data_IF_354157045148
#
_entry.id   IF_354157045148
#
_cell.length_a   1.000
_cell.length_b   1.000
_cell.length_c   1.000
_cell.angle_alpha   90.00
_cell.angle_beta   90.00
_cell.angle_gamma   90.00
#
_symmetry.space_group_name_H-M   'P 1'
#
loop_
_entity.id
_entity.type
_entity.pdbx_description
1 polymer ?
#
# COMPACT_ATOMS: atom_id res chain seq x y z
N UNK A 1 15.59 -0.43 -27.77
CA UNK A 1 16.37 -1.41 -28.21
C UNK A 1 15.88 -2.71 -27.29
N UNK A 2 15.43 -3.91 -27.42
CA UNK A 2 15.40 -5.10 -26.90
C UNK A 2 17.21 -5.99 -26.42
N UNK A 3 17.66 -6.49 -25.72
CA UNK A 3 18.70 -7.44 -25.27
C UNK A 3 18.03 -7.93 -26.27
N UNK A 4 19.79 -9.18 -26.43
CA UNK A 4 20.12 -10.19 -27.43
C UNK A 4 19.05 -11.03 -26.85
N UNK A 5 19.44 -11.07 -25.56
CA UNK A 5 18.68 -12.46 -24.32
C UNK A 5 17.26 -12.43 -24.81
N UNK A 6 16.49 -11.50 -24.49
CA UNK A 6 15.01 -11.20 -25.21
C UNK A 6 15.02 -11.39 -26.62
N UNK A 7 15.66 -10.61 -27.32
CA UNK A 7 15.27 -10.65 -28.82
C UNK A 7 15.48 -12.80 -29.26
N UNK A 8 16.31 -13.16 -28.72
CA UNK A 8 15.97 -14.65 -29.11
C UNK A 8 15.22 -15.24 -28.80
N UNK A 9 14.69 -15.16 -27.10
CA UNK A 9 13.87 -15.66 -26.52
C UNK A 9 11.91 -15.61 -27.15
N UNK A 10 12.20 -14.48 -27.74
CA UNK A 10 10.97 -13.45 -28.61
C UNK A 10 11.16 -14.25 -30.08
N UNK A 11 11.84 -14.55 -30.78
CA UNK A 11 12.63 -15.20 -31.82
C UNK A 11 12.11 -16.43 -31.52
N UNK A 12 12.71 -17.10 -30.95
CA UNK A 12 11.96 -18.75 -30.13
C UNK A 12 10.67 -19.11 -30.04
N UNK A 13 10.23 -18.43 -29.59
CA UNK A 13 8.60 -18.17 -29.50
C UNK A 13 7.77 -17.57 -30.21
N UNK A 14 8.40 -17.11 -31.52
CA UNK A 14 7.39 -16.07 -32.44
C UNK A 14 6.09 -16.43 -32.61
N UNK A 15 5.64 -17.77 -32.83
CA UNK A 15 5.08 -18.10 -33.30
C UNK A 15 3.63 -17.91 -32.01
N UNK A 16 3.72 -18.26 -31.20
CA UNK A 16 2.81 -18.77 -29.88
C UNK A 16 2.82 -17.09 -29.64
N UNK A 17 3.78 -16.40 -29.21
CA UNK A 17 3.62 -14.93 -28.87
C UNK A 17 2.76 -13.84 -29.59
N UNK A 18 3.06 -13.97 -31.41
CA UNK A 18 1.85 -13.48 -31.65
C UNK A 18 0.21 -13.82 -32.16
N UNK A 19 0.21 -15.61 -31.71
CA UNK A 19 -1.33 -15.74 -31.53
C UNK A 19 -1.57 -14.90 -30.25
N UNK A 20 -1.08 -14.79 -28.91
CA UNK A 20 -1.07 -13.98 -27.75
C UNK A 20 -1.43 -12.54 -28.08
N UNK A 21 -0.89 -11.94 -28.91
CA UNK A 21 -1.31 -10.28 -29.51
C UNK A 21 -2.39 -10.57 -30.14
N UNK A 22 -2.48 -11.30 -30.81
CA UNK A 22 -3.70 -10.96 -31.97
C UNK A 22 -5.39 -12.05 -30.99
N UNK A 23 -4.79 -13.15 -30.21
CA UNK A 23 -6.12 -13.10 -28.89
C UNK A 23 -6.57 -11.85 -28.06
N UNK A 24 -5.50 -10.93 -27.27
CA UNK A 24 -5.48 -9.80 -26.54
C UNK A 24 -5.94 -8.63 -27.76
N UNK A 25 -5.94 -8.42 -28.98
CA UNK A 25 -6.22 -7.79 -29.39
C UNK A 25 -8.20 -7.92 -29.99
N UNK A 26 -8.15 -8.79 -30.51
CA UNK A 26 -9.70 -9.20 -30.03
C UNK A 26 -10.43 -9.21 -29.09
N UNK A 27 -9.93 -9.43 -27.99
CA UNK A 27 -10.84 -9.37 -27.07
C UNK A 27 -10.98 -8.19 -25.86
N UNK A 28 -9.88 -7.20 -26.86
CA UNK A 28 -10.09 -5.98 -26.18
C UNK A 28 -9.79 -4.33 -27.66
N UNK A 29 -11.03 -3.98 -28.13
CA UNK A 29 -10.72 -3.39 -29.09
C UNK A 29 -10.52 -2.04 -28.70
N UNK A 30 -9.15 -1.77 -29.04
CA UNK A 30 -8.16 -0.68 -28.60
C UNK A 30 -7.07 -1.03 -28.09
N UNK A 31 -6.57 -2.53 -28.16
CA UNK A 31 -5.45 -3.00 -27.67
C UNK A 31 -3.99 -2.07 -27.91
N UNK A 32 -3.50 -1.01 -27.63
CA UNK A 32 -2.46 -0.66 -28.03
C UNK A 32 -1.02 -1.19 -28.40
N UNK A 33 -0.78 -1.97 -29.22
CA UNK A 33 0.54 -2.82 -29.80
C UNK A 33 2.03 -1.82 -29.63
N UNK A 34 2.04 -0.48 -29.89
CA UNK A 34 2.96 -0.01 -29.44
C UNK A 34 3.22 0.20 -28.15
N UNK A 35 2.14 0.54 -27.59
CA UNK A 35 2.37 0.50 -26.22
C UNK A 35 3.00 -0.36 -25.49
N UNK A 36 2.64 -1.88 -25.88
CA UNK A 36 3.00 -2.96 -25.51
C UNK A 36 4.03 -3.45 -25.90
N UNK A 37 4.56 -2.85 -26.67
CA UNK A 37 6.21 -2.90 -27.49
C UNK A 37 7.29 -2.14 -27.02
N UNK A 38 6.46 -0.79 -26.57
CA UNK A 38 7.32 -0.16 -25.54
C UNK A 38 7.69 -0.76 -24.45
N UNK A 39 6.54 -1.05 -23.52
CA UNK A 39 6.82 -2.25 -22.09
C UNK A 39 7.39 -2.94 -22.28
N UNK A 40 7.53 -3.97 -23.57
CA UNK A 40 8.42 -5.34 -23.85
C UNK A 40 9.54 -4.88 -23.85
N UNK A 41 10.49 -3.52 -24.56
CA UNK A 41 11.15 -3.16 -25.27
C UNK A 41 12.04 -2.58 -23.80
N UNK A 42 11.49 -2.38 -22.24
CA UNK A 42 12.04 -1.97 -21.54
C UNK A 42 11.58 -2.72 -20.03
N UNK A 43 10.60 -2.85 -19.67
CA UNK A 43 10.32 -3.68 -18.62
C UNK A 43 10.22 -4.92 -18.62
N UNK A 44 9.84 -5.67 -19.51
CA UNK A 44 10.12 -7.40 -19.66
C UNK A 44 11.47 -7.45 -19.91
N UNK A 45 12.47 -6.65 -21.06
CA UNK A 45 13.54 -6.94 -20.76
C UNK A 45 14.53 -6.76 -19.59
N UNK A 46 14.19 -6.11 -18.64
CA UNK A 46 14.86 -5.93 -17.27
C UNK A 46 14.51 -7.39 -16.51
N UNK A 47 13.08 -7.67 -16.42
CA UNK A 47 12.71 -9.42 -16.08
C UNK A 47 13.99 -10.29 -16.79
N UNK A 48 13.61 -9.67 -18.02
CA UNK A 48 14.60 -11.20 -18.78
C UNK A 48 15.62 -11.31 -18.36
N UNK A 49 16.51 -10.04 -17.88
CA UNK A 49 17.89 -10.12 -18.00
C UNK A 49 18.33 -10.54 -16.46
N UNK A 50 17.34 -10.14 -15.51
CA UNK A 50 17.20 -10.74 -14.64
C UNK A 50 17.26 -12.16 -14.25
N UNK A 51 16.33 -12.66 -14.54
CA UNK A 51 16.06 -14.10 -14.56
C UNK A 51 17.24 -14.37 -15.45
N UNK A 52 17.38 -14.30 -16.50
CA UNK A 52 18.54 -14.89 -17.14
C UNK A 52 20.25 -15.02 -16.50
N UNK A 53 20.36 -13.94 -15.20
CA UNK A 53 21.35 -13.88 -15.03
C UNK A 53 21.79 -15.12 -13.35
N UNK A 54 20.18 -15.68 -12.60
CA UNK A 54 20.22 -16.44 -11.96
C UNK A 54 19.74 -18.18 -12.46
N UNK A 55 18.89 -18.01 -13.68
CA UNK A 55 18.70 -19.06 -14.40
C UNK A 55 18.21 -19.30 -15.43
N UNK A 56 19.61 -19.09 -16.55
CA UNK A 56 19.38 -19.36 -17.92
C UNK A 56 18.09 -20.23 -18.70
N UNK A 57 18.30 -21.43 -17.71
CA UNK A 57 17.20 -22.49 -18.22
C UNK A 57 15.76 -21.86 -18.33
N UNK A 58 15.53 -21.36 -16.81
CA UNK A 58 14.13 -20.45 -16.79
C UNK A 58 13.29 -19.16 -17.20
N UNK A 59 14.54 -18.75 -18.42
CA UNK A 59 14.30 -17.37 -18.86
C UNK A 59 13.18 -17.45 -19.90
N UNK A 60 13.16 -18.70 -20.96
CA UNK A 60 12.06 -18.77 -21.47
C UNK A 60 10.85 -18.78 -20.93
N UNK A 61 10.60 -19.56 -20.11
CA UNK A 61 9.17 -19.88 -19.41
C UNK A 61 8.75 -18.46 -18.65
N UNK A 62 10.19 -17.54 -18.02
CA UNK A 62 9.69 -16.64 -17.10
C UNK A 62 8.99 -15.47 -18.22
N UNK A 63 9.70 -15.22 -19.63
CA UNK A 63 9.54 -14.16 -19.76
C UNK A 63 8.34 -14.53 -20.94
N UNK A 64 7.64 -15.76 -21.04
CA UNK A 64 6.47 -16.50 -21.94
C UNK A 64 5.43 -15.87 -20.75
N UNK A 65 5.55 -16.40 -19.36
CA UNK A 65 4.52 -15.83 -18.29
C UNK A 65 4.65 -14.14 -18.10
N UNK A 66 5.58 -13.59 -18.25
CA UNK A 66 5.79 -11.84 -18.47
C UNK A 66 5.09 -11.20 -19.01
N UNK A 67 5.25 -11.69 -20.48
CA UNK A 67 4.56 -11.23 -21.63
C UNK A 67 2.90 -11.28 -21.17
N UNK A 68 2.34 -12.40 -20.99
CA UNK A 68 1.25 -12.86 -21.13
C UNK A 68 0.35 -11.49 -19.53
N UNK A 69 0.85 -11.69 -18.70
CA UNK A 69 0.54 -11.05 -17.74
C UNK A 69 0.91 -9.19 -18.40
N UNK A 70 2.04 -9.02 -18.96
CA UNK A 70 1.80 -7.83 -19.44
C UNK A 70 0.74 -7.13 -20.89
N UNK A 71 0.20 -8.18 -21.61
CA UNK A 71 -0.74 -7.66 -22.56
C UNK A 71 -1.98 -7.25 -21.73
N UNK A 72 -2.35 -8.16 -20.89
CA UNK A 72 -3.25 -7.97 -19.43
C UNK A 72 -3.01 -6.45 -19.06
N UNK A 73 -2.04 -6.16 -18.43
CA UNK A 73 -1.85 -5.02 -17.95
C UNK A 73 -1.63 -3.81 -18.54
N UNK A 74 -0.76 -3.88 -19.98
CA UNK A 74 -1.30 -3.04 -20.84
C UNK A 74 -2.77 -2.79 -21.56
N UNK A 75 -3.23 -3.87 -21.75
CA UNK A 75 -4.21 -3.56 -22.25
C UNK A 75 -5.25 -2.88 -21.24
N UNK A 76 -5.35 -3.23 -20.07
CA UNK A 76 -5.94 -1.90 -18.91
C UNK A 76 -5.15 -0.71 -18.65
N UNK A 77 -4.62 -0.58 -19.09
CA UNK A 77 -3.89 0.93 -18.72
C UNK A 77 -2.68 0.85 -17.61
N UNK A 78 -3.10 -0.02 -16.99
CA UNK A 78 -2.18 0.02 -15.42
C UNK A 78 -0.17 -0.33 -15.79
N UNK A 79 0.35 -0.94 -17.21
CA UNK A 79 1.43 -0.38 -17.17
C UNK A 79 1.67 0.19 -18.96
N UNK A 80 2.90 0.23 -19.10
CA UNK A 80 3.25 0.60 -20.40
C UNK A 80 3.48 2.24 -20.59
N UNK A 81 3.64 3.08 -21.40
CA UNK A 81 4.15 4.66 -21.38
C UNK A 81 2.44 4.68 -21.56
N UNK A 82 1.56 4.45 -21.49
CA UNK A 82 0.26 5.00 -22.11
C UNK A 82 -0.74 4.87 -19.97
N UNK A 83 -0.17 3.98 -19.07
CA UNK A 83 -1.10 3.65 -17.77
C UNK A 83 -0.80 5.22 -17.28
N UNK A 84 -2.48 5.10 -16.46
CA UNK A 84 -1.90 6.21 -15.74
C UNK A 84 -1.21 7.05 -14.27
N UNK A 85 -0.09 5.95 -13.95
CA UNK A 85 0.69 5.80 -12.98
C UNK A 85 1.82 4.60 -13.63
N UNK A 86 3.00 5.14 -13.04
CA UNK A 86 3.97 3.91 -13.73
C UNK A 86 4.66 3.09 -12.62
N UNK A 87 3.84 3.16 -11.91
CA UNK A 87 3.96 1.97 -10.56
C UNK A 87 4.57 0.55 -10.78
N UNK A 88 3.16 -0.29 -11.65
CA UNK A 88 3.80 -1.55 -12.47
C UNK A 88 5.10 -2.08 -13.19
N UNK A 89 5.24 -0.60 -14.31
CA UNK A 89 6.78 -0.87 -14.63
C UNK A 89 7.96 -0.68 -13.94
N UNK A 90 7.62 0.46 -13.03
CA UNK A 90 8.45 0.72 -11.92
C UNK A 90 9.28 -0.44 -10.70
N UNK A 91 8.13 -0.85 -10.83
CA UNK A 91 8.26 -2.52 -9.59
C UNK A 91 8.61 -3.38 -10.11
N UNK A 92 8.37 -3.95 -11.38
CA UNK A 92 9.31 -4.67 -12.12
C UNK A 92 10.39 -4.48 -12.37
N UNK A 93 10.74 -3.43 -13.10
CA UNK A 93 12.33 -3.39 -13.18
C UNK A 93 13.06 -3.33 -12.43
N UNK A 94 12.69 -2.31 -10.98
CA UNK A 94 12.86 -2.30 -9.53
C UNK A 94 13.31 -3.42 -8.89
N UNK A 95 12.74 -4.31 -8.85
CA UNK A 95 12.36 -5.83 -8.69
C UNK A 95 13.07 -7.15 -9.11
N UNK A 96 12.92 -6.70 -10.14
CA UNK A 96 13.30 -7.62 -11.20
C UNK A 96 14.99 -8.49 -10.54
N UNK A 97 15.36 -7.99 -9.95
CA UNK A 97 16.95 -8.30 -9.84
C UNK A 97 16.75 -9.46 -8.39
N UNK A 98 16.31 -8.63 -7.76
CA UNK A 98 15.89 -8.81 -6.08
C UNK A 98 15.22 -9.83 -5.75
N UNK A 99 14.32 -10.16 -7.15
CA UNK A 99 13.11 -11.13 -7.20
C UNK A 99 13.73 -12.48 -7.98
N UNK A 100 14.86 -12.40 -8.71
CA UNK A 100 14.89 -12.95 -9.52
C UNK A 100 14.60 -14.88 -9.84
N UNK A 101 15.06 -15.11 -8.48
CA UNK A 101 14.98 -16.91 -8.21
C UNK A 101 13.26 -16.75 -7.82
N UNK A 102 12.52 -15.84 -7.63
CA UNK A 102 11.02 -16.50 -7.69
C UNK A 102 10.74 -16.15 -8.61
N UNK A 103 10.85 -15.52 -9.75
CA UNK A 103 10.24 -15.30 -10.54
C UNK A 103 10.91 -16.21 -11.69
N UNK A 104 12.00 -17.10 -11.65
CA UNK A 104 12.33 -18.27 -12.07
C UNK A 104 11.56 -19.38 -11.68
N UNK A 105 11.55 -19.78 -10.54
CA UNK A 105 10.58 -20.81 -9.91
C UNK A 105 8.88 -20.66 -10.31
N UNK A 106 8.60 -19.51 -10.08
CA UNK A 106 6.86 -19.57 -10.06
C UNK A 106 6.70 -17.77 -10.49
N UNK A 107 7.39 -17.93 -12.23
CA UNK A 107 6.82 -16.05 -12.70
C UNK A 107 5.69 -15.93 -12.82
N UNK A 108 4.64 -16.06 -12.85
CA UNK A 108 3.05 -16.02 -12.69
C UNK A 108 2.50 -15.59 -11.16
N UNK A 109 3.24 -16.26 -10.30
CA UNK A 109 2.90 -16.25 -9.34
C UNK A 109 3.39 -14.62 -8.08
N UNK A 110 5.00 -15.09 -8.87
CA UNK A 110 5.80 -13.48 -8.30
C UNK A 110 5.35 -12.53 -8.60
N UNK A 111 5.01 -12.37 -10.26
CA UNK A 111 4.61 -11.08 -11.28
C UNK A 111 3.76 -10.71 -10.46
N UNK A 112 2.43 -10.90 -10.83
CA UNK A 112 1.37 -11.13 -10.20
C UNK A 112 1.33 -10.90 -8.64
N UNK A 113 1.81 -11.08 -7.62
CA UNK A 113 2.21 -10.93 -6.46
C UNK A 113 2.23 -9.67 -6.23
N UNK A 114 3.51 -8.99 -7.08
CA UNK A 114 4.55 -7.74 -7.03
C UNK A 114 3.22 -6.89 -7.62
N UNK A 115 2.82 -7.10 -9.24
CA UNK A 115 1.82 -6.41 -9.63
C UNK A 115 0.51 -5.55 -8.58
N UNK A 116 -0.41 -6.75 -8.14
CA UNK A 116 -1.35 -6.53 -7.52
C UNK A 116 -1.00 -5.97 -6.18
N UNK A 117 0.20 -6.00 -5.39
CA UNK A 117 0.62 -5.10 -4.62
C UNK A 117 0.91 -3.25 -4.48
N UNK A 118 0.93 -3.65 -6.21
CA UNK A 118 1.33 -1.97 -6.63
C UNK A 118 -0.07 -1.39 -6.60
N UNK A 119 -0.61 -2.04 -7.67
CA UNK A 119 -1.83 -1.70 -8.38
C UNK A 119 -2.91 -1.31 -6.44
N UNK A 120 -3.23 -1.64 -6.08
CA UNK A 120 -3.64 -1.79 -4.30
C UNK A 120 -2.78 -0.48 -3.87
N UNK A 121 -1.72 -0.46 -3.95
CA UNK A 121 -1.03 0.51 -2.68
C UNK A 121 -1.33 2.08 -3.99
N UNK A 122 -1.63 1.59 -4.98
CA UNK A 122 -1.47 3.13 -5.98
C UNK A 122 -3.02 3.60 -5.80
N UNK A 123 -4.04 2.84 -5.61
CA UNK A 123 -5.38 3.02 -5.21
C UNK A 123 -5.55 4.05 -4.05
N UNK A 124 -4.81 4.32 -3.11
CA UNK A 124 -4.50 4.65 -1.74
C UNK A 124 -4.32 5.94 -1.46
N UNK A 125 -5.38 6.90 -0.94
CA UNK A 125 -4.87 8.33 -0.83
C UNK A 125 -3.40 8.44 0.23
N UNK A 126 -2.41 8.90 -0.15
CA UNK A 126 -1.21 8.97 1.19
C UNK A 126 -0.61 8.09 1.13
N UNK A 127 -0.44 7.12 0.31
CA UNK A 127 0.31 5.94 0.44
C UNK A 127 1.76 6.23 0.02
N UNK A 128 2.91 5.68 0.19
CA UNK A 128 4.24 5.75 -0.26
C UNK A 128 4.30 4.75 -1.20
N UNK A 129 4.05 4.79 -2.07
CA UNK A 129 4.38 3.75 -3.36
C UNK A 129 5.77 3.74 -3.50
N UNK A 130 6.06 4.69 -3.65
CA UNK A 130 7.87 4.66 -4.09
C UNK A 130 8.71 4.47 -2.71
N UNK A 131 8.05 4.39 -1.57
CA UNK A 131 9.17 3.88 -0.10
C UNK A 131 9.00 2.28 -0.11
N UNK A 132 7.59 1.60 -0.83
CA UNK A 132 7.22 0.36 -0.71
C UNK A 132 8.16 -0.30 -1.35
N UNK A 133 8.63 0.25 -2.33
CA UNK A 133 9.42 -0.34 -3.93
C UNK A 133 10.25 -0.06 -3.58
N UNK A 134 10.78 1.06 -2.83
CA UNK A 134 12.67 0.98 -2.50
C UNK A 134 13.11 -0.35 -1.54
N UNK A 135 11.93 -0.18 -0.43
CA UNK A 135 12.03 -0.75 0.75
C UNK A 135 12.35 -2.76 0.07
N UNK A 136 11.50 -2.59 -0.60
CA UNK A 136 11.09 -4.28 -1.81
C UNK A 136 12.13 -4.63 -2.15
N UNK A 137 13.02 -3.49 -2.85
CA UNK A 137 14.17 -3.82 -3.85
C UNK A 137 15.86 -4.17 -2.87
N UNK A 138 15.45 -3.44 -1.67
CA UNK A 138 16.72 -3.83 -0.82
C UNK A 138 16.61 -5.04 0.12
N UNK A 139 15.38 -5.33 0.18
CA UNK A 139 15.18 -6.38 1.21
C UNK A 139 15.05 -7.55 0.48
N UNK A 140 13.94 -7.75 -0.84
CA UNK A 140 13.54 -8.89 -1.13
C UNK A 140 14.74 -9.89 -1.68
N UNK A 141 15.68 -9.81 -2.08
CA UNK A 141 16.52 -10.60 -1.83
C UNK A 141 16.83 -11.85 -1.03
N UNK A 142 16.24 -11.70 0.37
CA UNK A 142 16.46 -12.13 1.55
C UNK A 142 15.05 -13.34 1.20
N UNK A 143 14.47 -12.99 0.44
CA UNK A 143 13.17 -14.40 0.41
C UNK A 143 13.66 -15.24 -0.40
N UNK A 144 13.40 -16.74 0.38
CA UNK A 144 13.58 -17.90 -0.37
C UNK A 144 12.46 -18.35 -1.31
N UNK A 145 11.61 -17.92 -0.08
CA UNK A 145 9.79 -18.25 -0.73
C UNK A 145 8.86 -17.21 -1.23
N UNK A 146 7.63 -17.25 -1.84
CA UNK A 146 6.94 -16.57 -2.32
C UNK A 146 5.91 -16.40 -1.42
N UNK A 147 5.94 -16.62 -0.08
CA UNK A 147 4.86 -16.47 0.63
C UNK A 147 6.32 -15.33 1.84
N UNK A 148 7.44 -16.10 2.18
CA UNK A 148 8.46 -14.74 2.60
C UNK A 148 8.10 -13.01 2.06
N UNK A 149 8.04 -13.61 0.79
CA UNK A 149 7.94 -12.44 -0.22
C UNK A 149 6.58 -11.87 0.16
N UNK A 150 5.25 -12.81 0.37
CA UNK A 150 4.34 -11.57 0.29
C UNK A 150 3.96 -10.65 2.00
N UNK A 151 4.63 -11.46 2.74
CA UNK A 151 5.07 -10.89 4.83
C UNK A 151 5.49 -10.32 4.26
N UNK A 152 6.90 -9.87 3.58
CA UNK A 152 7.72 -8.45 3.86
C UNK A 152 7.02 -7.33 2.99
N UNK A 153 6.30 -7.95 1.87
CA UNK A 153 5.49 -6.97 1.05
C UNK A 153 4.11 -6.00 2.10
N UNK A 154 3.56 -7.22 2.96
CA UNK A 154 2.26 -6.56 3.63
C UNK A 154 3.16 -5.88 4.89
N UNK A 155 4.27 -6.01 5.28
CA UNK A 155 4.86 -5.09 6.28
C UNK A 155 5.47 -3.42 5.84
N UNK A 156 5.95 -4.40 4.49
CA UNK A 156 6.22 -2.66 3.87
C UNK A 156 4.87 -2.01 3.41
N UNK A 157 3.90 -2.70 3.21
CA UNK A 157 2.76 -1.60 2.78
C UNK A 157 2.03 -0.82 3.80
N UNK A 158 2.14 -2.03 5.14
CA UNK A 158 1.88 -1.17 6.15
C UNK A 158 3.04 -0.19 6.71
N UNK A 159 3.72 -0.49 6.56
CA UNK A 159 4.91 0.99 6.58
C UNK A 159 4.75 1.97 5.80
N UNK A 160 4.45 1.32 4.57
CA UNK A 160 4.29 2.98 3.68
C UNK A 160 2.17 3.49 3.75
N UNK A 161 2.09 3.47 4.71
CA UNK A 161 0.61 4.14 5.18
C UNK A 161 -0.64 3.24 5.00
N UNK A 162 -0.96 1.98 4.74
CA UNK A 162 -1.43 1.22 4.91
C UNK A 162 -1.97 0.67 6.17
N UNK A 163 -2.77 1.34 6.74
CA UNK A 163 -2.88 1.78 8.53
C UNK A 163 -3.47 0.35 8.53
N UNK A 164 -4.56 -0.20 7.60
CA UNK A 164 -5.79 -1.14 7.90
C UNK A 164 -4.96 -2.66 7.93
N UNK A 165 -3.61 -2.41 7.33
CA UNK A 165 -2.54 -3.43 7.45
C UNK A 165 -2.20 -4.70 8.76
N UNK A 166 -1.80 -3.23 9.19
CA UNK A 166 -1.23 -3.03 10.99
C UNK A 166 -1.31 -4.93 11.58
N UNK A 167 -2.52 -5.27 12.15
CA UNK A 167 -2.62 -6.55 12.67
C UNK A 167 -2.37 -8.09 11.44
N UNK A 168 -2.67 -7.75 10.14
CA UNK A 168 -2.37 -9.14 9.46
C UNK A 168 -0.88 -8.67 9.27
N UNK A 169 -0.05 -7.58 8.59
CA UNK A 169 0.74 -7.62 8.59
C UNK A 169 2.33 -8.02 10.00
N UNK A 170 2.07 -7.80 11.26
CA UNK A 170 2.56 -8.08 12.40
C UNK A 170 1.92 -9.87 12.44
N UNK A 171 1.26 -10.15 11.88
CA UNK A 171 0.75 -11.77 12.54
C UNK A 171 1.82 -12.13 11.16
N UNK A 172 1.84 -11.75 9.73
CA UNK A 172 2.38 -11.97 8.85
C UNK A 172 4.24 -12.13 9.26
N UNK A 173 4.64 -11.44 9.71
CA UNK A 173 5.83 -10.99 9.97
C UNK A 173 6.59 -11.85 11.43
N UNK A 174 5.99 -12.40 11.64
CA UNK A 174 5.97 -13.93 12.74
C UNK A 174 7.02 -14.72 12.13
N UNK A 175 6.38 -14.91 10.37
CA UNK A 175 7.22 -16.33 9.61
C UNK A 175 8.16 -15.74 9.09
N UNK A 176 8.62 -14.22 9.32
CA UNK A 176 9.91 -13.85 8.44
C UNK A 176 11.04 -14.76 9.48
N UNK A 177 12.53 -14.21 8.73
CA UNK A 177 13.42 -14.20 9.41
C UNK A 177 13.38 -13.11 10.38
N UNK A 178 13.72 -13.12 11.66
CA UNK A 178 13.46 -11.80 12.28
C UNK A 178 14.57 -10.78 11.89
N UNK A 179 15.56 -10.64 11.74
CA UNK A 179 16.64 -9.44 10.67
C UNK A 179 15.91 -8.99 9.76
N UNK A 180 14.78 -9.68 8.56
CA UNK A 180 14.10 -9.12 7.62
C UNK A 180 13.14 -8.14 8.13
N UNK A 181 12.44 -8.74 9.31
CA UNK A 181 11.07 -8.43 10.20
C UNK A 181 11.37 -7.03 10.43
N UNK A 182 12.56 -6.93 11.07
CA UNK A 182 13.46 -5.74 11.89
C UNK A 182 13.54 -4.63 10.83
N UNK A 183 14.46 -5.14 9.80
CA UNK A 183 14.65 -4.15 8.86
C UNK A 183 13.34 -3.74 8.26
N UNK A 184 12.66 -4.16 7.83
CA UNK A 184 11.32 -3.93 6.80
C UNK A 184 10.79 -2.73 7.75
N UNK A 185 10.62 -2.86 9.25
CA UNK A 185 10.58 -1.23 10.08
C UNK A 185 11.40 -0.34 9.82
N UNK A 186 12.62 -0.56 9.35
CA UNK A 186 13.35 0.31 9.64
C UNK A 186 13.74 0.91 10.85
N UNK A 187 14.11 -0.66 11.71
CA UNK A 187 14.80 -0.57 12.90
C UNK A 187 15.69 -2.08 12.94
N UNK A 188 16.64 -2.14 11.81
CA UNK A 188 16.83 -3.45 11.77
C UNK A 188 18.07 -3.80 13.41
N UNK A 189 18.78 -2.84 13.92
CA UNK A 189 19.31 -3.47 15.31
C UNK A 189 18.62 -3.74 16.68
N UNK A 190 17.18 -3.67 16.20
CA UNK A 190 16.24 -4.36 17.17
C UNK A 190 15.31 -5.34 17.20
N UNK A 191 15.55 -6.24 18.49
CA UNK A 191 14.92 -7.71 17.81
C UNK A 191 13.70 -7.78 17.44
N UNK A 192 13.41 -8.71 16.85
CA UNK A 192 11.64 -8.73 16.23
C UNK A 192 11.07 -9.09 17.45
N UNK A 193 10.98 -9.61 18.15
CA UNK A 193 10.44 -9.81 19.68
C UNK A 193 9.78 -8.60 20.66
N UNK A 194 11.06 -7.86 20.34
CA UNK A 194 10.92 -6.57 21.41
C UNK A 194 9.75 -6.15 20.34
N UNK A 195 10.27 -5.42 19.16
CA UNK A 195 9.82 -4.27 18.12
C UNK A 195 8.39 -5.21 18.04
N UNK A 196 7.68 -6.01 18.10
CA UNK A 196 6.70 -6.92 17.80
C UNK A 196 5.55 -7.02 18.80
N UNK A 197 6.22 -6.95 20.12
CA UNK A 197 5.63 -6.24 21.23
C UNK A 197 5.45 -5.49 20.99
N UNK A 198 6.42 -4.35 21.37
CA UNK A 198 6.21 -3.09 21.36
C UNK A 198 4.98 -2.05 20.49
N UNK A 199 5.18 -2.58 18.85
CA UNK A 199 3.96 -1.85 18.48
C UNK A 199 2.63 -2.92 18.24
N UNK A 200 2.81 -3.66 18.87
CA UNK A 200 1.24 -4.14 19.66
C UNK A 200 0.47 -3.01 20.93
N UNK A 201 1.24 -3.39 21.41
CA UNK A 201 1.39 -2.39 22.68
C UNK A 201 0.76 -0.94 21.87
N UNK A 202 1.41 -0.17 21.32
CA UNK A 202 1.39 0.94 20.68
C UNK A 202 1.38 0.95 19.51
N UNK A 203 0.15 1.78 18.92
CA UNK A 203 -0.06 1.85 17.15
C UNK A 203 0.46 3.08 16.91
N UNK A 204 1.24 4.16 17.85
CA UNK A 204 1.61 5.64 17.36
C UNK A 204 3.18 5.47 17.66
N UNK A 205 3.66 4.42 18.22
CA UNK A 205 5.29 4.36 18.38
C UNK A 205 5.49 3.70 16.79
N UNK A 206 6.53 4.77 16.33
CA UNK A 206 7.32 4.47 14.95
C UNK A 206 8.97 4.05 15.40
N UNK A 207 9.08 2.99 15.07
CA UNK A 207 10.61 2.46 15.33
C UNK A 207 11.32 3.10 14.54
N UNK A 208 11.05 3.48 13.07
CA UNK A 208 12.01 4.54 12.32
C UNK A 208 12.70 5.70 13.46
N UNK A 209 12.09 6.49 13.87
CA UNK A 209 12.46 7.55 14.55
C UNK A 209 12.08 7.10 16.45
N UNK A 210 11.77 6.16 16.70
CA UNK A 210 12.39 6.14 17.99
C UNK A 210 11.01 6.67 19.15
N UNK A 211 10.00 6.89 18.70
CA UNK A 211 8.98 8.19 19.26
C UNK A 211 7.09 8.06 18.53
N UNK A 212 6.60 8.50 19.44
CA UNK A 212 5.11 9.07 19.14
C UNK A 212 5.11 10.36 18.15
N UNK A 213 4.48 10.38 17.22
CA UNK A 213 4.17 11.75 16.76
C UNK A 213 2.65 11.95 17.40
N UNK A 214 2.87 12.67 18.29
CA UNK A 214 1.87 13.32 19.26
C UNK A 214 0.65 13.90 18.55
N UNK A 215 1.16 14.89 16.93
CA UNK A 215 0.23 15.71 16.54
C UNK A 215 -1.02 14.29 15.32
N UNK A 216 -0.52 12.78 15.34
CA UNK A 216 -1.13 11.90 14.58
C UNK A 216 -1.27 12.35 13.35
N UNK A 217 -2.04 11.35 12.47
CA UNK A 217 -2.76 11.49 11.12
C UNK A 217 -3.75 12.27 10.66
N UNK A 218 -4.01 13.08 9.90
CA UNK A 218 -5.11 13.78 9.06
C UNK A 218 -5.85 12.49 7.68
N UNK A 219 -6.80 12.58 7.61
CA UNK A 219 -7.29 11.94 6.85
C UNK A 219 -8.89 12.57 6.48
N UNK A 220 -9.56 11.79 5.58
CA UNK A 220 -10.91 12.43 4.84
C UNK A 220 -10.74 13.48 3.85
N UNK A 221 -11.48 14.54 4.11
CA UNK A 221 -11.88 15.88 2.90
C UNK A 221 -13.45 15.50 2.48
N UNK A 222 -13.76 16.77 1.66
CA UNK A 222 -15.08 16.89 1.08
C UNK A 222 -14.56 16.34 -0.29
N UNK A 223 -15.64 15.86 -1.08
CA UNK A 223 -15.47 14.92 -1.74
C UNK A 223 -15.18 15.71 -3.29
N UNK A 224 -15.64 17.14 -3.22
CA UNK A 224 -16.02 18.31 -4.25
C UNK A 224 -13.98 18.06 -4.19
N UNK A 225 -13.51 17.98 -3.79
CA UNK A 225 -11.96 18.23 -3.66
C UNK A 225 -10.97 16.80 -3.18
N UNK A 226 -11.35 15.81 -4.20
CA UNK A 226 -10.94 14.13 -3.86
C UNK A 226 -11.02 13.67 -3.11
N UNK A 227 -11.92 14.27 -1.68
CA UNK A 227 -12.51 13.45 -0.08
C UNK A 227 -13.16 12.40 -0.69
N UNK A 228 -13.69 11.69 1.03
CA UNK A 228 -14.16 10.58 0.79
C UNK A 228 -16.26 11.21 1.35
N UNK A 229 -16.48 12.45 1.68
CA UNK A 229 -16.83 12.98 2.52
C UNK A 229 -18.08 13.96 1.25
N UNK A 230 -19.18 13.86 1.23
CA UNK A 230 -20.00 15.04 0.33
C UNK A 230 -20.38 15.60 1.44
N UNK A 231 -20.76 15.59 2.60
CA UNK A 231 -21.38 16.63 3.67
C UNK A 231 -20.25 16.37 4.83
N UNK A 232 -20.20 17.02 5.88
CA UNK A 232 -19.72 17.00 7.06
C UNK A 232 -19.55 15.63 7.97
N UNK A 233 -19.05 15.02 8.16
CA UNK A 233 -19.52 13.69 8.92
C UNK A 233 -19.64 13.85 10.03
N UNK A 234 -20.45 12.50 10.26
CA UNK A 234 -20.74 11.93 11.71
C UNK A 234 -20.12 11.22 12.23
N UNK A 235 -19.27 10.81 13.31
CA UNK A 235 -18.21 10.40 13.68
C UNK A 235 -18.40 9.19 15.16
N UNK A 236 -17.94 8.48 14.88
CA UNK A 236 -18.74 7.59 15.85
C UNK A 236 -16.79 6.38 16.38
N UNK A 237 -16.92 5.91 17.47
CA UNK A 237 -15.55 5.26 17.88
C UNK A 237 -16.14 3.89 17.49
N UNK A 238 -15.61 3.06 17.03
CA UNK A 238 -15.59 1.51 16.50
C UNK A 238 -14.57 0.33 17.80
N UNK A 239 -14.86 -0.90 17.81
CA UNK A 239 -13.53 -1.81 17.87
C UNK A 239 -12.45 -1.76 17.18
N UNK A 240 -11.40 -0.78 17.26
CA UNK A 240 -10.41 -0.58 16.93
C UNK A 240 -10.01 0.55 15.93
N UNK A 241 -11.11 1.37 15.36
CA UNK A 241 -10.96 2.32 14.63
C UNK A 241 -12.20 3.52 14.95
N UNK A 242 -12.35 4.26 13.84
CA UNK A 242 -13.42 5.38 13.53
C UNK A 242 -13.98 4.89 12.89
N UNK A 243 -15.85 4.75 12.66
CA UNK A 243 -16.38 4.76 12.01
C UNK A 243 -17.21 6.16 11.62
N UNK A 244 -17.11 6.43 10.37
CA UNK A 244 -18.08 7.79 9.94
C UNK A 244 -18.94 7.98 8.54
N UNK A 245 -20.31 8.30 9.12
CA UNK A 245 -21.33 8.44 8.11
C UNK A 245 -20.92 10.25 7.50
N UNK A 246 -21.56 10.08 6.20
CA UNK A 246 -21.48 11.03 5.84
C UNK A 246 -22.31 10.89 3.95
N UNK A 247 -23.62 11.78 4.23
CA UNK A 247 -24.90 11.37 3.01
C UNK A 247 -25.09 10.03 3.23
N UNK A 248 -25.07 9.30 3.91
CA UNK A 248 -26.12 7.74 3.98
C UNK A 248 -24.89 6.75 3.37
N UNK A 249 -23.43 7.49 3.28
CA UNK A 249 -22.38 6.25 3.26
C UNK A 249 -21.66 6.04 4.41
N UNK A 250 -21.02 5.30 4.57
CA UNK A 250 -20.37 4.39 5.87
C UNK A 250 -18.88 3.97 5.11
N UNK A 251 -17.70 4.62 6.38
CA UNK A 251 -16.23 4.74 6.38
C UNK A 251 -15.64 4.60 7.31
N UNK A 252 -14.79 3.42 7.74
CA UNK A 252 -13.91 3.06 8.67
C UNK A 252 -12.41 3.92 8.45
N UNK A 253 -12.66 4.23 9.54
CA UNK A 253 -11.69 5.45 9.74
C UNK A 253 -10.07 5.05 10.37
N UNK A 254 -8.72 4.20 9.97
CA UNK A 254 -7.48 3.73 10.68
C UNK A 254 -6.90 4.44 10.17
N UNK A 255 -5.95 4.62 11.83
CA UNK A 255 -5.00 5.36 11.55
C UNK A 255 -3.79 5.19 13.04
N UNK A 256 -2.43 5.22 12.07
CA UNK A 256 -1.62 4.54 13.18
C UNK A 256 0.01 5.62 12.82
N UNK A 257 1.19 5.25 13.77
CA UNK A 257 1.79 5.77 13.45
C UNK A 257 3.00 5.85 11.52
N UNK A 258 2.23 4.94 10.92
CA UNK A 258 2.84 5.10 9.51
C UNK A 258 1.70 5.45 8.36
N UNK A 259 0.52 5.77 8.97
CA UNK A 259 -0.68 6.54 7.96
C UNK A 259 -1.83 6.27 8.58
N UNK A 260 -3.28 6.98 8.04
CA UNK A 260 -4.48 6.37 7.65
C UNK A 260 -4.76 6.23 6.22
N UNK A 261 -5.88 5.47 6.54
CA UNK A 261 -6.71 5.45 5.58
C UNK A 261 -8.08 5.21 5.70
N UNK A 262 -8.88 5.76 4.98
CA UNK A 262 -10.68 5.85 4.61
C UNK A 262 -10.90 4.32 4.04
N UNK A 263 -11.57 3.50 4.33
CA UNK A 263 -12.40 2.52 3.81
C UNK A 263 -13.78 2.35 3.99
N UNK A 264 -14.45 1.64 2.45
CA UNK A 264 -16.02 1.42 2.97
C UNK A 264 -15.96 0.67 4.39
N UNK A 265 -17.31 1.14 5.08
CA UNK A 265 -17.96 0.46 5.89
C UNK A 265 -19.64 0.25 5.54
N UNK A 266 -20.31 -0.64 6.46
CA UNK A 266 -21.49 -1.39 6.75
C UNK A 266 -21.77 -0.37 7.74
N UNK A 267 -23.43 -0.06 7.32
CA UNK A 267 -23.97 0.81 7.93
C UNK A 267 -24.36 0.35 9.92
N UNK A 268 -24.11 -1.40 9.61
CA UNK A 268 -24.40 -1.95 10.88
C UNK A 268 -23.24 -1.69 12.10
N UNK A 269 -22.07 -1.36 11.44
CA UNK A 269 -20.86 -1.11 11.95
C UNK A 269 -20.72 0.59 12.17
N UNK A 270 -21.05 1.26 12.03
CA UNK A 270 -21.74 2.89 12.58
C UNK A 270 -22.92 2.64 13.62
N UNK A 271 -23.72 2.22 13.22
CA UNK A 271 -25.04 1.76 14.04
C UNK A 271 -24.39 1.25 15.66
N UNK A 272 -23.16 0.29 15.86
CA UNK A 272 -22.89 -0.57 16.94
C UNK A 272 -21.64 0.96 17.72
N UNK A 273 -20.94 1.55 17.00
CA UNK A 273 -20.15 2.44 17.47
C UNK A 273 -20.66 3.37 18.35
N UNK A 274 -19.58 3.81 19.32
CA UNK A 274 -20.18 4.78 20.41
C UNK A 274 -20.14 6.18 19.79
N UNK A 275 -21.17 7.07 20.23
CA UNK A 275 -20.65 8.66 19.71
C UNK A 275 -20.15 9.41 21.18
N UNK A 276 -19.82 8.73 22.16
CA UNK A 276 -19.29 9.57 23.52
C UNK A 276 -18.27 9.98 22.95
N UNK A 277 -18.48 11.29 23.71
CA UNK A 277 -17.02 12.31 23.85
C UNK A 277 -15.81 11.92 24.12
N UNK A 278 -14.54 12.34 23.99
CA UNK A 278 -13.60 11.52 24.30
C UNK A 278 -13.40 13.01 25.92
N UNK A 279 -13.10 11.50 27.02
CA UNK A 279 -12.86 12.02 28.26
C UNK A 279 -11.42 13.03 28.24
N UNK A 280 -11.31 14.25 29.09
CA UNK A 280 -10.20 14.97 28.91
C UNK A 280 -9.41 15.67 27.59
N UNK A 281 -10.45 15.57 26.53
CA UNK A 281 -10.45 16.41 24.95
C UNK A 281 -11.31 17.76 25.11
N UNK A 282 -10.71 19.09 25.67
CA UNK A 282 -11.08 20.17 25.53
C UNK A 282 -11.00 20.84 24.15
N UNK A 283 -11.70 21.56 23.46
CA UNK A 283 -11.82 22.38 22.11
C UNK A 283 -11.33 23.64 22.66
N UNK A 284 -9.73 23.84 21.97
CA UNK A 284 -9.75 24.91 21.20
C UNK A 284 -9.94 25.98 20.55
N UNK A 285 -9.64 27.69 20.20
CA UNK A 285 -9.37 28.14 19.23
C UNK A 285 -8.63 27.73 18.02
N UNK A 286 -7.60 26.77 17.97
CA UNK A 286 -6.45 26.47 17.49
C UNK A 286 -6.89 24.57 16.90
N UNK A 287 -7.65 24.25 17.67
CA UNK A 287 -7.64 22.49 17.19
C UNK A 287 -8.47 22.02 18.90
N UNK A 288 -7.71 21.52 19.35
CA UNK A 288 -7.85 20.96 20.39
C UNK A 288 -6.75 20.51 21.17
N UNK A 289 -7.45 20.15 22.44
CA UNK A 289 -6.16 19.96 23.57
C UNK A 289 -6.62 18.41 24.06
N UNK A 290 -5.02 17.62 23.99
CA UNK A 290 -5.37 16.11 24.36
C UNK A 290 -4.44 15.50 24.72
N UNK A 291 -4.89 14.83 26.04
CA UNK A 291 -4.01 14.67 27.32
C UNK A 291 -3.46 16.03 27.52
N UNK A 292 -3.21 16.81 27.46
CA UNK A 292 -2.70 18.42 27.88
C UNK A 292 -1.82 18.69 26.73
N UNK A 293 -1.88 18.23 25.76
CA UNK A 293 -0.99 18.58 24.44
C UNK A 293 -2.13 19.40 23.19
N UNK A 294 -1.23 20.48 22.87
CA UNK A 294 -2.14 21.35 22.04
C UNK A 294 -2.47 20.80 20.13
N UNK A 295 -3.50 19.94 20.11
CA UNK A 295 -3.47 19.65 18.47
C UNK A 295 -3.73 20.60 17.62
N UNK A 296 -2.96 20.88 16.61
CA UNK A 296 -3.20 22.00 15.82
C UNK A 296 -4.40 21.71 14.74
N UNK A 297 -5.37 22.14 14.29
CA UNK A 297 -6.26 21.74 13.26
C UNK A 297 -6.27 23.17 12.21
N UNK A 298 -6.43 22.49 10.94
CA UNK A 298 -6.13 23.39 10.26
C UNK A 298 -7.10 24.39 9.50
N UNK A 299 -8.41 24.33 10.00
CA UNK A 299 -10.05 24.99 9.91
C UNK A 299 -10.35 24.68 11.48
N UNK A 300 -9.80 25.29 12.55
CA UNK A 300 -10.54 25.32 14.17
C UNK A 300 -11.96 26.11 13.91
N UNK A 301 -12.62 25.39 14.82
CA UNK A 301 -14.39 26.31 14.77
C UNK A 301 -15.08 26.04 16.06
N UNK A 302 -15.91 26.20 16.38
CA UNK A 302 -17.02 26.39 17.71
C UNK A 302 -17.81 24.87 17.43
N UNK A 303 -17.97 24.87 16.60
CA UNK A 303 -18.45 23.18 15.69
C UNK A 303 -17.44 22.13 15.91
N UNK A 304 -16.30 22.31 16.16
CA UNK A 304 -15.49 20.74 16.41
C UNK A 304 -15.89 20.26 17.53
N UNK A 305 -15.88 18.75 16.72
CA UNK A 305 -16.15 17.54 17.71
C UNK A 305 -14.85 16.73 17.87
N UNK A 306 -14.69 16.01 18.80
CA UNK A 306 -13.66 15.00 19.73
C UNK A 306 -14.54 13.66 19.87
N UNK A 307 -14.15 12.66 19.62
CA UNK A 307 -14.55 11.27 19.96
C UNK A 307 -13.67 10.36 19.98
N UNK A 308 -13.58 9.60 21.37
CA UNK A 308 -12.26 8.97 22.15
C UNK A 308 -12.51 6.89 21.89
N UNK A 309 -11.35 7.12 21.94
CA UNK A 309 -11.30 5.58 21.82
C UNK A 309 -10.16 5.58 23.40
N UNK A 310 -9.87 4.38 23.75
CA UNK A 310 -8.29 4.20 24.96
C UNK A 310 -7.00 4.60 24.42
N UNK A 311 -7.13 4.24 22.93
CA UNK A 311 -5.57 4.43 22.40
C UNK A 311 -5.63 5.85 21.49
N UNK A 312 -7.06 6.45 20.60
CA UNK A 312 -6.89 7.31 20.44
C UNK A 312 -8.07 8.12 20.41
N UNK A 313 -7.93 9.57 19.79
CA UNK A 313 -9.03 10.66 19.76
C UNK A 313 -8.97 10.58 18.08
N UNK A 314 -9.95 11.03 17.97
CA UNK A 314 -10.87 11.79 16.39
C UNK A 314 -11.16 13.14 16.69
N UNK A 315 -10.55 14.03 16.11
CA UNK A 315 -10.98 16.06 15.93
C UNK A 315 -11.10 15.99 14.67
N UNK A 316 -12.55 16.63 14.90
CA UNK A 316 -12.93 16.74 13.43
C UNK A 316 -14.05 18.28 13.47
N UNK A 317 -13.99 19.37 12.14
CA UNK A 317 -14.33 20.31 12.44
C UNK A 317 -15.08 20.18 11.06
N UNK A 318 -16.66 20.48 10.95
CA UNK A 318 -17.48 20.15 9.98
C UNK A 318 -17.41 21.19 8.61
N UNK A 319 -16.18 22.46 8.98
CA UNK A 319 -15.49 23.60 7.87
C UNK A 319 -14.84 22.45 7.05
N UNK A 320 -13.75 21.93 7.38
CA UNK A 320 -12.52 21.01 6.64
C UNK A 320 -13.01 19.65 6.20
N UNK A 321 -14.36 18.86 6.39
CA UNK A 321 -14.39 17.31 6.10
C UNK A 321 -13.30 16.84 6.54
N UNK A 322 -12.11 17.19 7.24
CA UNK A 322 -10.87 16.10 7.37
C UNK A 322 -11.50 15.88 8.97
N UNK A 323 -10.90 14.81 9.17
CA UNK A 323 -10.60 13.81 10.53
C UNK A 323 -9.18 14.03 10.60
N UNK A 324 -8.87 14.58 11.87
CA UNK A 324 -7.57 14.34 12.56
C UNK A 324 -7.42 13.15 13.62
N UNK A 325 -6.53 12.07 13.48
CA UNK A 325 -6.84 11.28 14.40
C UNK A 325 -5.55 10.75 15.11
N UNK A 326 -5.28 11.27 16.50
CA UNK A 326 -4.25 11.33 17.50
C UNK A 326 -3.70 10.53 18.51
N UNK A 327 -2.92 9.82 19.07
CA UNK A 327 -2.82 9.28 20.16
C UNK A 327 -3.72 10.41 21.60
N UNK A 328 -4.46 8.89 22.25
CA UNK A 328 -5.04 9.63 23.25
C UNK A 328 -4.09 10.02 24.00
N UNK A 329 -2.84 9.15 25.09
CA UNK A 329 -1.77 9.27 25.61
C UNK A 329 -0.38 9.41 24.45
N UNK A 330 0.78 10.46 25.10
CA UNK A 330 1.79 10.32 24.84
C UNK A 330 2.96 9.53 25.63
#
# INVERSE_FOLDING_TARGET
MVSDTLAGVLASRRALLNQRVAEARHQQPGFDTAAFSAFAGDTLDAVCGAVQAVDPLATGAAVEAAFEIGLTLVGQGLAGPKARLPWVDRAWKQLAASIARLIAQAPTETLGTVTNAVVRLSSMRGVRVEEWIDTMRALAGRCAVLDELRALGALCAWRAGMAHLREPALVQADRLDPALASAALGAPDVPWASLRERLSADRWWNPSIGAVDAQGQTLGGFSGMDGPFAVPPAIRAGAGHFVAESAGRHFLLMADAFGAVVLPAAANEFAQADAAVAPGVAITPRGGSVGGREIAFAVPGDRMQAVGRADSVALFSPWSHHVRIVPARA
#
